data_IF_376333854131
#
_entry.id   IF_376333854131
#
_cell.length_a   1.000
_cell.length_b   1.000
_cell.length_c   1.000
_cell.angle_alpha   90.00
_cell.angle_beta   90.00
_cell.angle_gamma   90.00
#
_symmetry.space_group_name_H-M   'P 1'
#
loop_
_entity.id
_entity.type
_entity.pdbx_description
1 polymer ?
#
# COMPACT_ATOMS: atom_id res chain seq x y z
N UNK A 1 14.94 -22.50 27.42
CA UNK A 1 14.72 -23.90 27.18
C UNK A 1 14.14 -23.51 26.15
N UNK A 2 13.81 -25.22 25.46
CA UNK A 2 12.72 -25.79 24.56
C UNK A 2 11.55 -24.65 23.82
N UNK A 3 10.95 -24.84 25.77
CA UNK A 3 9.55 -23.81 25.74
C UNK A 3 9.44 -22.43 25.04
N UNK A 4 10.72 -22.12 25.57
CA UNK A 4 10.93 -20.51 24.91
C UNK A 4 11.22 -20.04 23.51
N UNK A 5 11.64 -21.24 22.84
CA UNK A 5 11.34 -21.30 21.53
C UNK A 5 10.35 -21.80 20.70
N UNK A 6 9.56 -22.70 21.13
CA UNK A 6 8.30 -23.15 20.77
C UNK A 6 7.23 -21.77 20.62
N UNK A 7 7.30 -21.13 21.97
CA UNK A 7 6.38 -19.92 21.80
C UNK A 7 6.96 -18.51 21.17
N UNK A 8 8.38 -18.53 20.82
CA UNK A 8 8.73 -17.49 19.79
C UNK A 8 8.12 -17.97 18.44
N UNK A 9 8.47 -19.03 18.25
CA UNK A 9 8.54 -19.86 17.09
C UNK A 9 6.71 -19.77 16.36
N UNK A 10 5.76 -20.08 17.79
CA UNK A 10 4.22 -19.14 17.58
C UNK A 10 4.06 -17.74 17.27
N UNK A 11 4.44 -17.07 18.26
CA UNK A 11 4.44 -15.73 17.98
C UNK A 11 5.18 -14.96 16.32
N UNK A 12 5.98 -16.18 16.13
CA UNK A 12 6.36 -15.40 14.64
C UNK A 12 5.85 -15.75 13.55
N UNK A 13 5.35 -17.04 13.38
CA UNK A 13 4.12 -17.92 12.81
C UNK A 13 2.89 -16.33 12.55
N UNK A 14 2.59 -16.22 13.86
CA UNK A 14 1.01 -15.39 13.76
C UNK A 14 1.58 -14.22 13.44
N UNK A 15 2.40 -13.58 13.70
CA UNK A 15 2.57 -12.27 13.17
C UNK A 15 3.00 -12.17 11.49
N UNK A 16 3.88 -13.55 11.09
CA UNK A 16 3.95 -13.29 9.74
C UNK A 16 2.45 -13.14 8.85
N UNK A 17 1.41 -14.50 9.34
CA UNK A 17 0.30 -14.83 9.26
C UNK A 17 -1.11 -13.20 8.97
N UNK A 18 -0.15 -12.46 10.45
CA UNK A 18 -1.12 -10.93 10.10
C UNK A 18 -0.26 -9.82 8.64
N UNK A 19 1.06 -10.20 8.88
CA UNK A 19 1.66 -9.32 7.82
C UNK A 19 0.97 -9.80 6.34
N UNK A 20 0.96 -11.14 6.42
CA UNK A 20 0.61 -11.68 5.38
C UNK A 20 -0.78 -11.27 4.47
N UNK A 21 -1.72 -10.98 5.76
CA UNK A 21 -2.90 -11.01 5.36
C UNK A 21 -3.02 -9.41 5.27
N UNK A 22 -2.23 -8.54 5.89
CA UNK A 22 -2.57 -6.89 5.59
C UNK A 22 -1.91 -6.70 4.05
N UNK A 23 -1.00 -7.36 3.48
CA UNK A 23 -0.35 -7.19 2.44
C UNK A 23 -1.66 -7.52 1.10
N UNK A 24 -2.44 -8.57 1.52
CA UNK A 24 -2.92 -8.56 0.31
C UNK A 24 -4.48 -7.91 0.50
N UNK A 25 -4.50 -7.37 2.04
CA UNK A 25 -5.46 -6.47 1.83
C UNK A 25 -5.15 -4.81 1.13
N UNK A 26 -4.08 -4.67 1.86
CA UNK A 26 -3.78 -3.34 1.02
C UNK A 26 -3.58 -3.59 -0.81
N UNK A 27 -3.00 -4.31 -1.26
CA UNK A 27 -2.87 -4.83 -2.89
C UNK A 27 -4.88 -4.78 -3.31
N UNK A 28 -5.71 -5.40 -2.62
CA UNK A 28 -6.69 -5.35 -3.32
C UNK A 28 -7.04 -4.09 -3.44
N UNK A 29 -6.68 -3.06 -2.13
CA UNK A 29 -6.81 -1.73 -1.82
C UNK A 29 -6.26 -1.07 -3.27
N UNK A 30 -4.88 -1.07 -3.84
CA UNK A 30 -4.15 -0.73 -4.89
C UNK A 30 -5.26 -0.88 -5.91
N UNK A 31 -5.66 -2.30 -6.46
CA UNK A 31 -6.44 -2.53 -7.35
C UNK A 31 -8.01 -1.48 -7.47
N UNK A 32 -8.42 -1.64 -6.47
CA UNK A 32 -9.72 -0.94 -6.60
C UNK A 32 -9.13 0.66 -7.04
N UNK A 33 -8.23 1.21 -6.28
CA UNK A 33 -7.73 2.69 -6.40
C UNK A 33 -7.60 2.33 -8.20
N UNK A 34 -6.69 2.09 -8.50
CA UNK A 34 -6.32 1.86 -10.17
C UNK A 34 -7.92 1.54 -10.80
N UNK A 35 -8.64 0.55 -9.94
CA UNK A 35 -10.10 0.70 -10.88
C UNK A 35 -10.99 2.02 -11.30
N UNK A 36 -11.14 2.38 -9.69
CA UNK A 36 -11.57 3.83 -9.82
C UNK A 36 -11.11 5.18 -10.42
N UNK A 37 -10.12 4.93 -10.71
CA UNK A 37 -9.23 6.02 -11.08
C UNK A 37 -9.65 6.16 -12.73
N UNK A 38 -9.58 4.74 -13.19
CA UNK A 38 -9.92 4.10 -14.45
C UNK A 38 -11.83 4.37 -15.00
N UNK A 39 -12.15 4.76 -13.91
CA UNK A 39 -13.90 5.13 -14.30
C UNK A 39 -13.85 6.66 -13.72
N UNK A 40 -12.50 7.62 -13.55
CA UNK A 40 -12.59 8.96 -13.16
C UNK A 40 -13.24 9.38 -11.80
N UNK A 41 -13.25 8.73 -11.08
CA UNK A 41 -13.72 8.70 -9.29
C UNK A 41 -12.25 8.88 -8.96
N UNK A 42 -11.52 9.75 -9.31
CA UNK A 42 -9.91 10.15 -8.45
C UNK A 42 -9.89 10.13 -7.28
N UNK A 43 -11.28 11.13 -6.34
CA UNK A 43 -11.42 10.96 -5.26
C UNK A 43 -11.35 9.40 -4.47
N UNK A 44 -11.91 9.34 -4.70
CA UNK A 44 -12.36 7.66 -4.00
C UNK A 44 -11.12 6.21 -4.40
N UNK A 45 -10.41 6.96 -5.68
CA UNK A 45 -9.01 6.30 -6.21
C UNK A 45 -8.02 6.67 -5.32
N UNK A 46 -8.19 7.77 -4.47
CA UNK A 46 -7.35 8.55 -3.47
C UNK A 46 -7.20 8.00 -2.50
N UNK A 47 -8.66 7.24 -1.54
CA UNK A 47 -9.03 7.21 -0.86
C UNK A 47 -8.43 5.70 -0.37
N UNK A 48 -9.21 4.95 -1.91
CA UNK A 48 -8.81 3.21 -1.62
C UNK A 48 -6.50 2.94 -1.64
N UNK A 49 -6.17 3.76 -2.70
CA UNK A 49 -4.78 4.27 -2.60
C UNK A 49 -3.87 4.30 -1.08
N UNK A 50 -4.91 5.58 -0.40
CA UNK A 50 -3.81 5.75 1.02
C UNK A 50 -4.29 4.66 1.98
N UNK A 51 -5.24 4.22 2.05
CA UNK A 51 -5.38 2.82 2.97
C UNK A 51 -4.40 2.15 2.19
N UNK A 52 -4.31 1.61 1.29
CA UNK A 52 -3.24 0.66 1.05
C UNK A 52 -1.84 0.96 1.44
N UNK A 53 -1.53 2.44 1.32
CA UNK A 53 -0.15 2.54 1.71
C UNK A 53 -0.11 2.89 3.30
N UNK A 54 -0.86 3.15 3.97
CA UNK A 54 -1.29 2.59 5.27
C UNK A 54 -1.16 1.46 6.32
N UNK A 55 -1.01 0.69 4.95
CA UNK A 55 -1.36 -0.77 5.53
C UNK A 55 -0.04 -1.89 5.20
N UNK A 56 0.92 -1.16 4.13
CA UNK A 56 2.14 -1.67 3.92
C UNK A 56 2.89 -1.38 5.11
N UNK A 57 3.87 -2.27 5.44
CA UNK A 57 5.11 -2.16 5.71
C UNK A 57 6.03 -2.01 4.62
N UNK A 58 7.10 -1.26 4.32
CA UNK A 58 7.80 -0.57 3.71
C UNK A 58 8.83 -2.05 2.57
N UNK A 59 7.67 -2.22 1.71
CA UNK A 59 8.39 -3.07 0.56
C UNK A 59 7.57 -2.77 -0.44
N UNK A 60 8.21 -3.66 -1.89
CA UNK A 60 7.96 -3.12 -3.07
C UNK A 60 6.62 -3.01 -3.12
N UNK A 61 5.25 -3.36 -2.41
CA UNK A 61 3.87 -3.20 -2.64
C UNK A 61 3.97 -1.57 -2.44
N UNK A 62 4.20 -0.79 -2.08
CA UNK A 62 4.91 0.51 -1.37
C UNK A 62 4.51 1.31 -2.35
N UNK A 63 5.89 0.73 -3.33
CA UNK A 63 5.81 1.53 -4.07
C UNK A 63 5.06 1.65 -5.54
N UNK A 64 4.12 0.70 -5.53
CA UNK A 64 3.04 0.68 -6.65
C UNK A 64 1.91 1.78 -6.16
N UNK A 65 1.82 1.72 -5.09
CA UNK A 65 0.75 2.37 -4.19
C UNK A 65 1.06 4.08 -4.61
N UNK A 66 2.17 4.58 -4.23
CA UNK A 66 3.00 5.64 -4.23
C UNK A 66 2.72 6.06 -6.07
N UNK A 67 3.34 5.53 -7.01
CA UNK A 67 2.88 5.66 -8.15
C UNK A 67 1.50 5.66 -8.87
N UNK A 68 0.14 4.77 -8.25
CA UNK A 68 -0.85 4.93 -8.54
C UNK A 68 -1.25 6.42 -8.05
N UNK A 69 -1.00 6.47 -7.03
CA UNK A 69 -1.20 7.78 -6.19
C UNK A 69 -0.88 9.29 -6.85
N UNK A 70 0.25 9.24 -7.20
CA UNK A 70 0.89 9.93 -7.74
C UNK A 70 0.51 9.95 -9.77
N UNK A 71 -0.24 8.95 -10.20
CA UNK A 71 -1.01 9.18 -11.18
C UNK A 71 -2.29 9.57 -11.00
N UNK A 72 -2.75 9.58 -9.95
CA UNK A 72 -4.13 9.72 -9.47
C UNK A 72 -4.48 11.34 -9.27
N UNK A 73 -3.24 11.76 -8.56
CA UNK A 73 -3.17 13.17 -8.66
C UNK A 73 -2.86 14.07 -9.88
N UNK A 74 -2.26 13.69 -11.14
CA UNK A 74 -1.65 14.06 -11.95
C UNK A 74 -2.99 14.35 -12.97
N UNK A 75 -3.70 13.28 -12.83
CA UNK A 75 -4.66 13.00 -13.84
C UNK A 75 -6.12 14.11 -12.82
N UNK A 76 -5.91 14.17 -11.45
CA UNK A 76 -7.01 15.73 -11.32
C UNK A 76 -6.58 16.75 -11.17
N UNK A 77 -5.48 17.03 -12.47
CA UNK A 77 -4.28 18.04 -12.35
C UNK A 77 -3.22 18.87 -11.12
N UNK A 78 -3.06 18.07 -9.77
CA UNK A 78 -2.59 18.48 -8.49
C UNK A 78 -1.01 18.18 -9.25
N UNK A 79 -0.29 18.37 -10.13
CA UNK A 79 1.19 18.16 -10.52
C UNK A 79 2.06 18.24 -9.71
N UNK A 80 2.42 19.09 -8.17
CA UNK A 80 2.95 19.00 -7.52
C UNK A 80 2.67 18.24 -6.27
N UNK A 81 1.60 17.64 -6.38
CA UNK A 81 1.18 16.14 -5.11
C UNK A 81 1.76 15.39 -5.65
N UNK A 82 1.19 14.84 -7.33
CA UNK A 82 1.95 14.10 -8.14
C UNK A 82 3.47 13.71 -8.19
N UNK A 83 4.16 14.54 -8.16
CA UNK A 83 5.77 14.48 -8.26
C UNK A 83 6.33 13.78 -6.51
N UNK A 84 5.50 14.70 -5.88
CA UNK A 84 5.98 14.64 -4.28
C UNK A 84 5.65 13.03 -4.00
N UNK A 85 4.75 12.12 -4.70
CA UNK A 85 4.45 10.91 -4.23
C UNK A 85 5.28 9.80 -5.46
N UNK A 86 5.92 10.84 -6.69
CA UNK A 86 6.62 9.66 -7.99
C UNK A 86 8.24 10.18 -7.18
N UNK A 87 8.32 10.71 -6.03
CA UNK A 87 9.59 11.12 -5.36
C UNK A 87 10.06 9.80 -4.25
N UNK A 88 8.76 9.90 -3.43
CA UNK A 88 8.13 9.24 -2.26
C UNK A 88 8.35 7.78 -3.03
N UNK A 89 8.11 7.42 -4.29
CA UNK A 89 8.13 5.92 -4.91
C UNK A 89 9.57 5.51 -5.64
N UNK A 90 10.56 6.33 -5.42
CA UNK A 90 11.63 6.44 -5.64
C UNK A 90 12.75 5.96 -4.48
N UNK A 91 12.24 7.06 -3.70
CA UNK A 91 12.52 6.68 -1.91
C UNK A 91 12.70 5.62 -1.52
N UNK A 92 12.11 4.41 -1.99
CA UNK A 92 11.98 2.80 -1.89
C UNK A 92 12.84 1.98 -2.11
#
# INVERSE_FOLDING_TARGET
SLEFQERALKFWTQVSSIQYNQHHIANTHVHLGAGYRHLGQLDLALKHLLIAVELQSPTTSLTFAYNEIAITYRDKGDNRLALDYFLKALEI
#
